data_IF_118843389641
#
_entry.id   IF_118843389641
#
_cell.length_a   1.000
_cell.length_b   1.000
_cell.length_c   1.000
_cell.angle_alpha   90.00
_cell.angle_beta   90.00
_cell.angle_gamma   90.00
#
_symmetry.space_group_name_H-M   'P 1'
#
loop_
_entity.id
_entity.type
_entity.pdbx_description
1 polymer ?
#
# COMPACT_ATOMS: atom_id res chain seq x y z
N UNK A 1 8.44 -6.36 -6.10
CA UNK A 1 9.17 -6.55 -4.61
C UNK A 1 9.46 -5.00 -4.85
N UNK A 2 10.68 -5.10 -5.95
CA UNK A 2 11.68 -3.77 -5.71
C UNK A 2 11.10 -2.68 -5.15
N UNK A 3 9.70 -1.94 -5.86
CA UNK A 3 9.05 -0.71 -5.69
C UNK A 3 9.30 0.12 -4.44
N UNK A 4 9.26 -0.52 -3.75
CA UNK A 4 9.65 0.45 -1.88
C UNK A 4 10.83 0.58 -1.79
N UNK A 5 11.88 -0.32 -2.02
CA UNK A 5 13.39 -0.36 -2.16
C UNK A 5 13.25 1.44 -2.87
N UNK A 6 13.30 0.96 -4.70
CA UNK A 6 13.37 1.55 -5.00
C UNK A 6 12.89 3.39 -4.98
N UNK A 7 11.54 3.72 -4.71
CA UNK A 7 11.23 4.56 -4.06
C UNK A 7 12.08 5.34 -2.76
N UNK A 8 12.68 4.45 -1.99
CA UNK A 8 13.31 5.13 -0.98
C UNK A 8 14.66 5.51 -1.54
N UNK A 9 15.42 4.67 -2.35
CA UNK A 9 16.56 5.53 -3.07
C UNK A 9 16.64 6.27 -3.61
N UNK A 10 15.13 6.70 -4.89
CA UNK A 10 14.86 7.56 -5.16
C UNK A 10 14.22 9.25 -4.51
N UNK A 11 14.00 9.08 -3.05
CA UNK A 11 13.58 9.91 -2.06
C UNK A 11 15.32 10.30 -1.63
N UNK A 12 16.10 9.34 -1.31
CA UNK A 12 17.16 9.71 -0.85
C UNK A 12 18.27 10.79 -1.51
N UNK A 13 17.82 10.31 -2.75
CA UNK A 13 18.75 10.93 -4.43
C UNK A 13 18.26 11.97 -4.23
N UNK A 14 16.79 12.71 -3.76
CA UNK A 14 16.11 13.94 -3.87
C UNK A 14 14.80 13.99 -5.04
N UNK A 15 14.71 12.63 -5.26
CA UNK A 15 13.18 12.91 -6.01
C UNK A 15 12.34 13.19 -5.43
N UNK A 16 10.90 14.10 -5.45
CA UNK A 16 10.20 14.18 -4.75
C UNK A 16 8.92 14.48 -5.67
N UNK A 17 7.44 14.23 -5.60
CA UNK A 17 7.14 12.80 -4.55
C UNK A 17 7.79 11.67 -5.60
N UNK A 18 8.41 10.95 -4.36
CA UNK A 18 8.36 9.69 -4.46
C UNK A 18 7.65 8.22 -4.29
N UNK A 19 7.09 7.86 -5.05
CA UNK A 19 6.02 6.66 -4.85
C UNK A 19 6.50 5.25 -4.84
N UNK A 20 5.76 4.31 -4.07
CA UNK A 20 6.33 2.91 -4.64
C UNK A 20 4.76 2.49 -4.50
N UNK A 21 4.28 1.74 -5.49
CA UNK A 21 2.70 1.11 -5.56
C UNK A 21 3.37 -0.86 -5.26
N UNK A 22 2.69 -1.01 -4.48
CA UNK A 22 2.87 -2.51 -4.31
C UNK A 22 1.51 -3.25 -3.95
N UNK A 23 1.30 -4.47 -4.12
CA UNK A 23 0.34 -5.40 -3.85
C UNK A 23 0.70 -6.08 -2.48
N UNK A 24 -0.63 -6.54 -1.63
CA UNK A 24 -0.06 -6.81 -0.32
C UNK A 24 0.29 -8.30 -0.36
N UNK A 25 0.29 -9.64 -1.62
CA UNK A 25 0.97 -10.17 -1.79
C UNK A 25 2.20 -10.54 -1.77
N UNK A 26 2.80 -9.53 -2.84
CA UNK A 26 4.71 -9.05 -2.73
C UNK A 26 4.51 -8.26 -2.10
N UNK A 27 3.86 -7.63 -1.10
CA UNK A 27 4.37 -6.60 0.19
C UNK A 27 4.94 -7.53 1.17
N UNK A 28 3.92 -8.66 1.40
CA UNK A 28 4.34 -9.34 2.23
C UNK A 28 5.84 -10.25 2.32
N UNK A 29 5.75 -10.12 0.92
CA UNK A 29 7.45 -11.59 0.30
C UNK A 29 8.43 -10.71 0.33
N UNK A 30 8.00 -9.50 0.09
CA UNK A 30 9.50 -8.66 -0.33
C UNK A 30 9.65 -6.86 -0.06
N UNK A 31 8.08 -6.76 0.52
CA UNK A 31 7.71 -5.09 1.09
C UNK A 31 8.13 -4.49 2.27
N UNK A 32 8.05 -5.95 3.13
CA UNK A 32 8.32 -5.53 4.98
C UNK A 32 9.42 -4.93 5.34
N UNK A 33 10.57 -5.73 4.63
CA UNK A 33 11.88 -5.39 4.99
C UNK A 33 12.00 -3.91 4.45
N UNK A 34 12.02 -3.45 3.27
CA UNK A 34 12.63 -2.03 2.95
C UNK A 34 11.12 -1.24 3.61
N UNK A 35 10.10 -1.59 3.86
CA UNK A 35 9.74 -0.02 4.71
C UNK A 35 10.21 -0.33 5.73
N UNK A 36 10.46 -0.75 6.55
CA UNK A 36 11.10 -0.83 7.97
C UNK A 36 12.39 0.36 7.64
N UNK A 37 13.12 -0.14 6.65
CA UNK A 37 14.06 0.47 6.42
C UNK A 37 13.41 2.06 6.10
N UNK A 38 12.91 1.83 5.76
CA UNK A 38 12.08 3.86 5.14
C UNK A 38 11.59 4.39 6.54
N UNK A 39 10.88 3.57 7.34
CA UNK A 39 10.20 3.76 8.96
C UNK A 39 11.05 4.12 9.51
N UNK A 40 12.81 3.71 9.71
CA UNK A 40 13.96 4.10 10.29
C UNK A 40 14.65 5.13 10.05
N UNK A 41 14.34 5.55 8.70
CA UNK A 41 14.69 6.45 7.87
C UNK A 41 14.05 7.93 7.93
N UNK A 42 12.64 7.56 8.13
CA UNK A 42 11.76 8.61 8.22
C UNK A 42 11.69 9.00 6.63
N UNK A 43 11.60 8.12 5.74
CA UNK A 43 12.49 8.56 4.11
C UNK A 43 10.91 9.14 3.51
N UNK A 44 11.16 10.31 3.31
CA UNK A 44 9.92 10.99 2.27
C UNK A 44 9.69 10.54 1.20
N UNK A 45 8.61 9.84 1.17
CA UNK A 45 8.53 8.81 0.22
C UNK A 45 6.84 8.67 0.76
N UNK A 46 6.06 8.16 -0.05
CA UNK A 46 4.70 7.33 -0.46
C UNK A 46 4.21 5.91 -0.62
N UNK A 47 3.59 5.15 0.26
CA UNK A 47 3.93 3.82 -0.19
C UNK A 47 2.17 3.34 -0.29
N UNK A 48 1.87 3.10 -2.01
CA UNK A 48 0.41 2.56 -1.48
C UNK A 48 0.41 0.92 -1.92
N UNK A 49 -0.12 0.61 -1.16
CA UNK A 49 -0.82 -0.98 -0.69
C UNK A 49 -2.14 -0.97 -1.56
N UNK A 50 -1.78 -1.94 -2.62
CA UNK A 50 -2.98 -2.89 -3.21
C UNK A 50 -3.40 -3.89 -2.13
N UNK A 51 -4.61 -3.64 -1.39
CA UNK A 51 -4.73 -4.55 -1.05
C UNK A 51 -6.60 -5.24 -1.69
N UNK A 52 -5.95 -6.32 -2.41
CA UNK A 52 -7.32 -7.00 -3.55
C UNK A 52 -7.85 -8.05 -2.60
N UNK A 53 -6.89 -8.56 -1.66
CA UNK A 53 -8.11 -9.63 -0.55
C UNK A 53 -7.30 -11.23 -0.93
N UNK A 54 -6.72 -10.98 -2.62
CA UNK A 54 -6.60 -12.44 -3.36
C UNK A 54 -5.19 -11.85 -4.24
N UNK A 55 -4.28 -12.92 -4.41
CA UNK A 55 -3.28 -12.89 -5.39
C UNK A 55 -3.63 -13.10 -6.95
N UNK A 56 -4.34 -11.97 -7.43
CA UNK A 56 -4.98 -12.30 -8.86
C UNK A 56 -4.19 -12.51 -10.03
N UNK A 57 -2.96 -12.03 -10.02
CA UNK A 57 -2.10 -12.57 -10.91
C UNK A 57 -1.80 -14.56 -11.53
N UNK A 58 -1.62 -14.89 -9.72
CA UNK A 58 -0.79 -16.43 -10.48
C UNK A 58 -2.16 -17.51 -9.80
N UNK A 59 -3.13 -17.22 -9.92
CA UNK A 59 -4.58 -18.07 -9.94
C UNK A 59 -5.01 -17.82 -8.33
N UNK A 60 -5.33 -17.13 -8.07
CA UNK A 60 -6.32 -16.69 -7.00
C UNK A 60 -5.30 -17.62 -5.07
N UNK A 61 -4.79 -17.48 -5.08
CA UNK A 61 -4.19 -17.82 -3.91
C UNK A 61 -4.52 -17.24 -2.97
N UNK A 62 -4.53 -17.48 -1.47
CA UNK A 62 -5.35 -16.68 -0.57
C UNK A 62 -4.16 -16.04 0.15
N UNK A 63 -4.15 -15.00 0.34
CA UNK A 63 -3.05 -13.64 0.22
C UNK A 63 -2.84 -13.84 1.86
N UNK A 64 -1.53 -14.18 2.81
CA UNK A 64 -2.06 -14.31 3.61
C UNK A 64 -1.46 -12.73 4.65
N UNK A 65 -1.19 -11.84 3.66
CA UNK A 65 -1.54 -10.02 4.49
C UNK A 65 -2.61 -9.59 4.18
N UNK A 66 -3.83 -9.42 4.44
CA UNK A 66 -4.98 -8.62 3.58
C UNK A 66 -5.40 -8.08 4.71
N UNK A 67 -6.24 -7.35 4.78
CA UNK A 67 -7.82 -6.71 5.95
C UNK A 67 -6.50 -6.37 7.34
N UNK A 68 -7.46 -6.57 8.57
CA UNK A 68 -6.87 -6.06 9.81
C UNK A 68 -5.68 -6.48 9.68
N UNK A 69 -4.91 -7.73 9.46
CA UNK A 69 -3.49 -8.42 9.51
C UNK A 69 -2.47 -7.54 8.53
N UNK A 70 -3.03 -6.97 7.90
CA UNK A 70 -2.30 -5.88 7.04
C UNK A 70 -1.80 -4.97 7.32
N UNK A 71 -2.84 -3.96 7.78
CA UNK A 71 -3.09 -2.73 8.87
C UNK A 71 -2.42 -2.76 10.15
N UNK A 72 -2.53 -3.80 10.72
CA UNK A 72 -1.32 -4.47 12.29
C UNK A 72 0.08 -4.26 11.78
N UNK A 73 0.29 -5.08 10.55
CA UNK A 73 1.67 -5.31 10.58
C UNK A 73 2.03 -4.01 10.10
N UNK A 74 1.68 -2.77 9.26
CA UNK A 74 2.20 -1.96 9.09
C UNK A 74 2.35 -0.60 9.87
N UNK A 75 1.18 -0.68 10.94
CA UNK A 75 1.29 -0.07 12.09
C UNK A 75 2.95 -0.65 12.99
N UNK A 76 2.56 -1.55 12.70
CA UNK A 76 3.61 -2.03 14.32
C UNK A 76 5.09 -2.20 13.54
N UNK A 77 4.87 -2.18 12.16
CA UNK A 77 6.24 -1.64 11.66
C UNK A 77 7.04 -0.62 12.31
N UNK A 78 6.08 0.44 12.62
CA UNK A 78 6.43 1.86 13.49
C UNK A 78 5.85 3.25 11.97
N UNK A 79 5.20 3.11 11.16
CA UNK A 79 4.27 3.28 10.02
C UNK A 79 3.22 4.30 11.54
N UNK A 80 3.36 5.72 11.39
CA UNK A 80 2.81 7.00 11.88
C UNK A 80 1.63 6.84 11.52
N UNK A 81 1.06 6.95 12.81
CA UNK A 81 -1.10 6.20 12.63
C UNK A 81 -1.46 7.75 11.79
N UNK A 82 -1.14 8.58 11.81
CA UNK A 82 -1.17 9.71 11.24
C UNK A 82 -0.91 9.93 9.77
N UNK A 83 -0.23 9.06 9.07
CA UNK A 83 0.57 8.96 7.77
C UNK A 83 -0.02 7.62 7.06
N UNK A 84 -0.70 6.74 7.97
CA UNK A 84 -1.45 5.65 7.65
C UNK A 84 -2.93 5.84 6.78
N UNK A 85 -2.86 5.87 6.10
CA UNK A 85 -4.68 5.85 5.12
C UNK A 85 -4.76 4.47 4.72
N UNK A 86 -5.94 4.25 5.15
CA UNK A 86 -6.97 3.56 4.70
C UNK A 86 -8.13 4.04 3.69
N UNK A 87 -7.72 3.48 1.89
CA UNK A 87 -9.00 4.47 1.51
C UNK A 87 -9.60 2.82 0.49
N UNK A 88 -11.08 3.23 -0.03
CA UNK A 88 -11.67 2.63 -0.91
C UNK A 88 -11.66 2.53 -2.11
N UNK A 89 -11.18 2.13 -2.94
CA UNK A 89 -11.00 2.69 -4.51
C UNK A 89 -11.95 2.80 -5.19
N UNK A 90 -13.31 3.58 -5.37
CA UNK A 90 -14.58 3.44 -5.87
C UNK A 90 -14.87 4.65 -6.48
N UNK A 91 -15.87 4.19 -7.73
CA UNK A 91 -15.62 5.86 -8.46
C UNK A 91 -16.82 6.49 -6.99
N UNK A 92 -17.67 6.48 -6.61
CA UNK A 92 -17.96 7.35 -5.71
C UNK A 92 -17.32 7.48 -4.72
N UNK A 93 -16.03 7.76 -4.53
CA UNK A 93 -15.24 7.89 -3.64
C UNK A 93 -13.99 8.41 -4.50
N UNK A 94 -14.05 8.74 -5.75
CA UNK A 94 -12.99 9.24 -6.17
C UNK A 94 -12.13 10.74 -5.67
N UNK A 95 -13.11 12.06 -5.81
CA UNK A 95 -13.09 13.17 -4.91
C UNK A 95 -12.48 12.95 -3.59
N UNK A 96 -12.82 11.78 -2.62
CA UNK A 96 -12.03 11.90 -1.49
C UNK A 96 -10.43 11.20 -1.62
N UNK A 97 -10.75 10.09 -2.23
CA UNK A 97 -9.20 9.28 -2.49
C UNK A 97 -8.22 10.02 -3.47
N UNK A 98 -8.73 11.25 -4.13
CA UNK A 98 -7.90 12.10 -4.75
C UNK A 98 -6.96 13.32 -3.44
N UNK A 99 -8.17 13.55 -2.48
CA UNK A 99 -7.86 14.45 -1.71
C UNK A 99 -6.77 13.46 -0.89
N UNK A 100 -6.95 12.82 -0.32
CA UNK A 100 -6.42 11.79 0.60
C UNK A 100 -4.74 11.41 -0.04
N UNK A 101 -4.33 11.05 -1.61
CA UNK A 101 -3.23 11.20 -1.82
C UNK A 101 -3.01 12.04 -2.37
N UNK A 102 -3.55 13.28 -2.94
CA UNK A 102 -2.63 14.74 -2.67
C UNK A 102 -1.98 15.12 -1.40
N UNK A 103 -2.70 14.69 -0.31
CA UNK A 103 -2.30 15.24 0.91
C UNK A 103 -1.14 14.21 1.12
N UNK A 104 -1.14 13.16 1.25
CA UNK A 104 0.03 11.99 1.23
C UNK A 104 1.15 12.11 0.74
N UNK A 105 0.70 12.62 -0.60
CA UNK A 105 2.15 13.28 -1.79
C UNK A 105 2.80 14.11 -1.27
N UNK A 106 2.28 15.13 -0.94
CA UNK A 106 2.41 16.41 -0.47
C UNK A 106 3.38 16.50 1.25
N UNK A 107 3.10 15.26 1.63
CA UNK A 107 3.85 14.75 3.13
C UNK A 107 5.64 14.87 2.82
N UNK A 108 6.19 15.09 3.93
CA UNK A 108 7.67 14.87 3.77
C UNK A 108 8.44 13.69 4.38
N UNK A 109 7.47 13.47 5.32
CA UNK A 109 8.04 12.09 6.10
C UNK A 109 7.66 10.77 4.99
N UNK A 110 7.80 9.38 5.89
CA UNK A 110 6.75 8.48 5.50
C UNK A 110 5.47 8.42 5.24
N UNK A 111 4.91 8.45 4.60
CA UNK A 111 3.53 8.10 3.93
C UNK A 111 2.76 6.12 3.65
N UNK A 112 1.72 5.86 4.01
CA UNK A 112 1.57 4.17 4.09
C UNK A 112 0.25 4.42 3.57
N UNK A 113 -0.39 4.22 2.07
CA UNK A 113 -2.02 3.93 1.78
C UNK A 113 -2.52 2.73 1.64
N UNK A 114 -3.27 2.42 2.23
CA UNK A 114 -3.74 1.26 1.82
C UNK A 114 -5.13 1.01 1.17
N UNK A 115 -4.81 0.88 -0.42
CA UNK A 115 -6.14 0.95 -0.96
C UNK A 115 -6.61 -0.48 -1.25
N UNK A 116 -8.14 -0.63 -0.13
CA UNK A 116 -8.94 -1.85 0.38
C UNK A 116 -10.11 -1.93 -0.78
N UNK A 117 -9.72 -2.83 -1.71
CA UNK A 117 -11.26 -3.41 -2.47
C UNK A 117 -10.66 -4.80 -2.93
N UNK A 118 -11.78 -5.54 -2.56
CA UNK A 118 -11.92 -7.00 -3.15
C UNK A 118 -12.00 -7.07 -4.92
N UNK A 119 -11.57 -8.12 -5.15
CA UNK A 119 -10.61 -8.66 -6.46
C UNK A 119 -12.28 -8.97 -7.52
N UNK A 120 -12.62 -8.00 -8.09
CA UNK A 120 -13.92 -7.95 -9.03
C UNK A 120 -14.38 -9.74 -9.71
N UNK A 121 -13.26 -9.94 -9.72
CA UNK A 121 -13.35 -11.93 -10.56
C UNK A 121 -14.24 -12.40 -9.20
N UNK A 122 -13.04 -12.70 -8.35
CA UNK A 122 -13.44 -13.15 -7.69
C UNK A 122 -14.88 -13.58 -7.17
N UNK A 123 -15.59 -12.01 -7.07
CA UNK A 123 -17.13 -11.63 -6.46
C UNK A 123 -17.43 -12.08 -7.98
N UNK A 124 -17.52 -12.39 -8.91
CA UNK A 124 -18.41 -13.02 -10.10
C UNK A 124 -18.46 -14.20 -9.99
N UNK A 125 -17.36 -15.19 -9.66
CA UNK A 125 -17.06 -16.70 -8.94
C UNK A 125 -17.96 -17.08 -7.82
N UNK A 126 -17.86 -16.49 -6.90
CA UNK A 126 -18.87 -16.06 -5.94
C UNK A 126 -20.33 -16.38 -6.60
N UNK A 127 -20.59 -15.70 -7.32
CA UNK A 127 -22.12 -14.97 -7.40
C UNK A 127 -23.15 -16.16 -8.25
N UNK A 128 -22.14 -17.13 -8.84
CA UNK A 128 -22.19 -18.09 -9.62
C UNK A 128 -22.08 -19.54 -9.58
N UNK A 129 -21.53 -19.59 -8.11
CA UNK A 129 -21.63 -20.81 -7.96
C UNK A 129 -23.14 -21.05 -6.77
#
# INVERSE_FOLDING_TARGET
>A
GASVSMAKGGSEAGIHPSVAVIGDSTFAHSGITPLLDAVYSNTGMTVIILDNGTVAMTGTQPSFGTGDPLDRLVAGLGVDQNHLRIIVPLPKNHQENVRIIKEELAYRGLSVIIARRECIQIVGEKKRS
#
